data_IF_185976328958
#
_entry.id   IF_185976328958
#
_cell.length_a   1.000
_cell.length_b   1.000
_cell.length_c   1.000
_cell.angle_alpha   90.00
_cell.angle_beta   90.00
_cell.angle_gamma   90.00
#
_symmetry.space_group_name_H-M   'P 1'
#
loop_
_entity.id
_entity.type
_entity.pdbx_description
1 polymer ?
#
# COMPACT_ATOMS: atom_id res chain seq x y z
N UNK A 1 -35.49 11.42 9.63
CA UNK A 1 -34.08 11.66 9.77
C UNK A 1 -33.68 10.54 10.35
N UNK A 2 -32.67 9.45 9.60
CA UNK A 2 -32.43 8.62 10.05
C UNK A 2 -31.00 8.91 11.50
N UNK A 3 -30.94 8.79 12.46
CA UNK A 3 -30.22 8.81 13.28
C UNK A 3 -28.29 8.18 12.60
N UNK A 4 -27.41 9.45 12.10
CA UNK A 4 -26.21 9.40 11.50
C UNK A 4 -25.58 8.82 13.19
N UNK A 5 -25.23 7.41 12.78
CA UNK A 5 -24.24 6.55 14.35
C UNK A 5 -22.99 6.65 13.36
N UNK A 6 -22.14 6.99 14.49
CA UNK A 6 -21.05 7.15 14.65
C UNK A 6 -20.33 5.86 13.68
N UNK A 7 -19.06 6.05 13.22
CA UNK A 7 -18.38 4.82 13.10
C UNK A 7 -17.64 4.28 13.75
N UNK A 8 -17.90 3.21 14.57
CA UNK A 8 -17.04 3.08 15.56
C UNK A 8 -16.06 1.94 15.37
N UNK A 9 -14.33 2.27 15.43
CA UNK A 9 -13.22 1.26 15.00
C UNK A 9 -12.92 0.64 16.27
N UNK A 10 -12.02 -0.42 16.70
CA UNK A 10 -11.68 -0.53 17.75
C UNK A 10 -10.03 -1.83 17.70
N UNK A 11 -9.11 -1.19 17.75
CA UNK A 11 -8.14 -1.71 17.67
C UNK A 11 -7.43 -2.84 18.56
N UNK A 12 -7.44 -4.18 18.60
CA UNK A 12 -7.06 -4.77 19.60
C UNK A 12 -5.59 -5.33 19.57
N UNK A 13 -4.86 -5.44 20.05
CA UNK A 13 -3.60 -5.72 20.24
C UNK A 13 -2.59 -4.97 19.38
N UNK A 14 -2.97 -3.66 19.79
CA UNK A 14 -1.62 -2.85 18.77
C UNK A 14 -0.52 -2.92 19.45
N UNK A 15 1.09 -2.85 18.78
CA UNK A 15 1.82 -2.77 19.03
C UNK A 15 2.77 -1.49 18.98
N UNK A 16 2.62 -1.10 17.96
CA UNK A 16 2.77 0.47 17.42
C UNK A 16 2.14 1.62 17.21
N UNK A 17 2.71 2.69 17.69
CA UNK A 17 1.59 4.06 17.39
C UNK A 17 1.46 4.41 16.39
N UNK A 18 2.13 3.97 15.21
CA UNK A 18 1.74 4.41 14.00
C UNK A 18 0.61 3.30 13.16
N UNK A 19 0.64 2.42 13.19
CA UNK A 19 -0.92 1.71 12.84
C UNK A 19 -2.06 2.33 13.35
N UNK A 20 -2.28 2.29 14.77
CA UNK A 20 -3.46 2.99 15.07
C UNK A 20 -3.29 4.60 14.51
N UNK A 21 -2.20 5.68 14.13
CA UNK A 21 -2.20 6.66 13.62
C UNK A 21 -3.14 6.72 11.88
N UNK A 22 -2.67 5.64 11.48
CA UNK A 22 -2.87 5.40 10.02
C UNK A 22 -4.42 5.23 10.01
N UNK A 23 -4.65 4.15 10.37
CA UNK A 23 -6.61 4.10 11.06
C UNK A 23 -7.36 5.71 10.78
N UNK A 24 -6.47 5.98 12.45
CA UNK A 24 -7.62 7.84 12.39
C UNK A 24 -7.15 8.39 11.63
N UNK A 25 -6.43 8.85 10.97
CA UNK A 25 -6.03 9.42 9.35
C UNK A 25 -6.90 9.22 8.03
N UNK A 26 -7.26 8.07 8.32
CA UNK A 26 -8.04 7.70 7.34
C UNK A 26 -9.80 7.72 7.35
N UNK A 27 -10.04 7.92 8.61
CA UNK A 27 -10.92 8.00 9.00
C UNK A 27 -11.42 9.19 9.06
N UNK A 28 -10.30 10.60 9.41
CA UNK A 28 -10.66 12.06 9.38
C UNK A 28 -10.91 12.13 7.69
N UNK A 29 -9.75 11.34 7.07
CA UNK A 29 -9.61 12.01 5.65
C UNK A 29 -11.42 11.77 4.80
N UNK A 30 -11.51 10.38 5.24
CA UNK A 30 -12.81 10.25 4.77
C UNK A 30 -14.50 10.57 5.07
N UNK A 31 -14.23 10.69 6.72
CA UNK A 31 -15.53 11.23 7.32
C UNK A 31 -15.36 13.02 7.67
N UNK A 32 -14.50 13.42 7.73
CA UNK A 32 -14.07 14.84 8.13
C UNK A 32 -13.88 14.72 9.84
N UNK A 33 -14.40 15.75 10.39
CA UNK A 33 -14.33 15.58 11.82
C UNK A 33 -15.06 15.31 12.97
N UNK A 34 -16.42 14.73 12.48
CA UNK A 34 -17.26 13.70 13.64
C UNK A 34 -17.18 12.53 12.66
N UNK A 35 -18.57 12.07 12.93
CA UNK A 35 -18.91 10.64 12.70
C UNK A 35 -18.13 9.27 12.59
N UNK A 36 -17.12 9.43 13.26
CA UNK A 36 -16.26 8.35 13.66
C UNK A 36 -15.45 8.31 14.83
N UNK A 37 -15.12 7.14 15.94
CA UNK A 37 -14.01 7.06 16.61
C UNK A 37 -12.86 5.92 16.90
N UNK A 38 -11.98 5.64 17.16
CA UNK A 38 -11.54 5.31 17.34
C UNK A 38 -10.56 4.31 18.72
N UNK A 39 -11.40 3.43 19.18
CA UNK A 39 -10.57 2.88 20.53
C UNK A 39 -9.64 1.76 20.42
N UNK A 40 -8.48 2.19 21.29
CA UNK A 40 -7.25 1.23 21.29
C UNK A 40 -7.05 0.55 22.24
N UNK A 41 -6.82 -0.63 22.18
CA UNK A 41 -6.47 -1.54 23.27
C UNK A 41 -5.09 -2.27 23.27
N UNK A 42 -3.92 -1.65 23.72
CA UNK A 42 -2.63 -1.93 23.01
C UNK A 42 -2.17 -2.98 23.73
N UNK A 43 -0.78 -3.80 22.76
CA UNK A 43 -0.04 -5.03 23.64
C UNK A 43 0.71 -4.41 24.83
N UNK A 44 1.54 -3.06 24.70
CA UNK A 44 2.41 -2.47 25.21
C UNK A 44 1.75 -0.39 25.77
N UNK A 45 2.66 -0.27 26.57
CA UNK A 45 1.82 1.22 26.82
C UNK A 45 2.31 1.76 25.21
N UNK A 46 1.27 2.59 24.66
CA UNK A 46 1.26 3.91 23.87
C UNK A 46 1.27 5.28 24.03
N UNK A 47 2.15 5.75 22.94
CA UNK A 47 2.67 7.53 23.68
C UNK A 47 0.62 8.39 23.00
N UNK A 48 0.04 8.54 23.64
CA UNK A 48 -0.86 9.21 22.58
C UNK A 48 -0.55 10.90 21.78
N UNK A 49 0.56 11.44 22.99
CA UNK A 49 1.16 12.44 22.31
C UNK A 49 1.78 11.54 20.89
N UNK A 50 2.53 11.07 21.06
CA UNK A 50 2.81 10.32 19.37
C UNK A 50 2.17 10.10 18.69
N UNK A 51 1.46 9.10 18.97
CA UNK A 51 0.13 8.80 18.37
C UNK A 51 -0.58 9.99 17.05
N UNK A 52 -0.80 11.21 18.25
CA UNK A 52 -1.37 12.61 17.60
C UNK A 52 -0.44 13.03 16.70
N UNK A 53 0.58 12.54 16.34
CA UNK A 53 1.85 13.36 15.64
C UNK A 53 1.71 12.53 14.63
N UNK A 54 2.02 11.30 14.65
CA UNK A 54 1.65 10.44 13.72
C UNK A 54 0.86 10.51 12.80
N UNK A 55 -0.68 10.63 13.35
CA UNK A 55 -1.69 10.84 12.69
C UNK A 55 -2.11 11.60 11.65
N UNK A 56 -1.07 13.04 11.65
CA UNK A 56 -1.75 14.08 11.29
C UNK A 56 -2.87 14.63 11.25
N UNK A 57 -3.74 13.93 12.39
CA UNK A 57 -5.30 14.55 12.26
C UNK A 57 -5.28 15.96 12.92
N UNK A 58 -5.70 17.02 13.13
CA UNK A 58 -5.86 18.05 14.02
C UNK A 58 -6.55 17.81 15.39
N UNK A 59 -5.48 18.06 16.43
CA UNK A 59 -5.32 17.97 17.59
C UNK A 59 -6.37 17.61 18.22
N UNK A 60 -7.06 18.68 17.94
CA UNK A 60 -8.99 19.04 18.78
C UNK A 60 -9.73 17.28 18.29
N UNK A 61 -9.55 17.38 16.92
CA UNK A 61 -9.93 16.45 16.47
C UNK A 61 -9.57 15.47 17.22
N UNK A 62 -8.37 14.69 17.17
CA UNK A 62 -7.66 13.39 17.38
C UNK A 62 -8.12 13.12 18.86
N UNK A 63 -7.73 13.94 19.84
CA UNK A 63 -8.32 13.88 21.58
C UNK A 63 -10.19 13.55 21.65
N UNK A 64 -10.53 14.07 20.60
CA UNK A 64 -12.10 13.70 20.68
C UNK A 64 -12.38 12.84 20.13
N UNK A 65 -11.57 12.09 19.00
CA UNK A 65 -12.17 11.07 18.29
C UNK A 65 -11.26 9.58 18.62
N UNK A 66 -10.07 9.67 19.36
CA UNK A 66 -9.27 9.09 19.57
C UNK A 66 -9.02 8.29 21.49
N UNK A 67 -9.44 7.28 21.59
CA UNK A 67 -9.00 6.79 22.61
C UNK A 67 -8.16 5.41 22.97
N UNK A 68 -7.79 5.66 24.06
CA UNK A 68 -6.39 4.85 24.67
C UNK A 68 -6.81 3.77 25.59
N UNK A 69 -7.13 2.96 25.70
CA UNK A 69 -7.36 2.14 26.69
C UNK A 69 -6.00 1.17 27.66
N UNK A 70 -6.46 1.37 28.81
CA UNK A 70 -5.68 0.54 29.69
C UNK A 70 -5.95 -0.90 29.27
N UNK A 71 -5.23 -2.15 29.10
CA UNK A 71 -5.08 -3.28 29.20
C UNK A 71 -6.48 -3.99 29.74
N UNK A 72 -7.55 -4.78 28.68
CA UNK A 72 -8.31 -5.35 28.76
C UNK A 72 -10.05 -4.57 29.26
N UNK A 73 -9.99 -3.31 29.34
CA UNK A 73 -11.33 -3.18 29.11
C UNK A 73 -11.66 -2.59 27.59
N UNK A 74 -12.68 -3.29 27.23
CA UNK A 74 -13.94 -3.16 26.39
C UNK A 74 -14.56 -1.75 26.36
N UNK A 75 -14.70 -0.54 25.29
CA UNK A 75 -15.70 0.41 25.20
C UNK A 75 -17.08 -0.44 25.81
N UNK A 76 -17.72 0.11 26.95
CA UNK A 76 -18.67 -0.21 27.73
C UNK A 76 -19.86 0.35 25.73
N UNK A 77 -19.76 0.91 24.94
CA UNK A 77 -20.62 1.52 24.08
C UNK A 77 -19.82 1.15 22.76
N UNK A 78 -19.84 -0.21 22.50
CA UNK A 78 -19.99 -0.96 20.93
C UNK A 78 -20.97 -1.27 20.48
N UNK A 79 -21.99 -0.45 19.42
CA UNK A 79 -22.88 -0.75 18.81
C UNK A 79 -22.51 -2.30 18.10
N UNK A 80 -23.68 -3.24 18.68
CA UNK A 80 -24.06 -4.43 17.92
C UNK A 80 -24.45 -4.27 16.42
N UNK A 81 -24.28 -5.12 15.41
CA UNK A 81 -23.81 -6.17 15.82
C UNK A 81 -22.32 -5.83 15.82
N UNK A 82 -20.94 -6.55 16.11
CA UNK A 82 -19.46 -6.99 16.12
C UNK A 82 -19.15 -7.76 15.19
N UNK A 83 -18.68 -6.24 14.44
CA UNK A 83 -17.68 -7.26 12.84
C UNK A 83 -15.95 -7.47 13.26
N UNK A 84 -15.58 -8.55 13.37
CA UNK A 84 -14.21 -9.22 13.21
C UNK A 84 -13.61 -9.15 11.88
N UNK A 85 -12.46 -8.37 11.48
CA UNK A 85 -11.92 -8.57 10.36
C UNK A 85 -11.07 -9.53 10.48
N UNK A 86 -10.60 -10.76 9.62
CA UNK A 86 -10.48 -11.74 9.79
C UNK A 86 -10.01 -12.36 8.42
N UNK A 87 -8.73 -11.70 7.82
CA UNK A 87 -8.26 -11.83 6.67
C UNK A 87 -8.42 -13.52 5.89
N UNK A 88 -8.84 -14.43 6.92
CA UNK A 88 -8.43 -16.19 6.70
C UNK A 88 -9.70 -16.54 6.45
N UNK A 89 -10.79 -15.65 6.08
CA UNK A 89 -12.53 -16.30 5.79
C UNK A 89 -12.85 -16.22 4.61
N UNK A 90 -13.62 -16.01 4.22
CA UNK A 90 -14.38 -16.10 3.02
C UNK A 90 -16.08 -15.11 3.17
N UNK A 91 -16.45 -14.84 4.16
CA UNK A 91 -17.36 -14.10 4.66
C UNK A 91 -17.35 -13.00 3.72
N UNK A 92 -18.38 -12.37 2.92
CA UNK A 92 -18.45 -11.09 2.65
C UNK A 92 -19.46 -10.25 2.10
N UNK A 93 -20.56 -10.76 3.43
CA UNK A 93 -21.77 -9.92 3.73
C UNK A 93 -21.64 -9.38 5.25
N UNK A 94 -22.15 -8.20 4.94
CA UNK A 94 -22.16 -7.00 6.19
C UNK A 94 -23.36 -6.34 6.42
N UNK A 95 -24.04 -6.26 7.57
CA UNK A 95 -24.94 -5.21 8.13
C UNK A 95 -24.71 -4.00 7.96
N UNK A 96 -25.70 -3.09 7.51
CA UNK A 96 -25.18 -1.40 7.26
C UNK A 96 -24.48 -1.08 8.78
N UNK A 97 -24.58 -1.61 9.84
CA UNK A 97 -24.23 -0.62 10.89
C UNK A 97 -23.74 -1.19 12.09
N UNK A 98 -22.50 -1.44 12.21
CA UNK A 98 -21.55 -2.58 12.75
C UNK A 98 -20.78 -1.79 13.83
N UNK A 99 -20.02 -2.09 15.04
CA UNK A 99 -18.60 -1.56 15.37
C UNK A 99 -17.46 -2.14 14.69
N UNK A 100 -16.67 -2.34 14.54
CA UNK A 100 -15.84 -2.84 13.63
C UNK A 100 -14.46 -2.68 14.58
N UNK A 101 -14.24 -4.27 15.13
CA UNK A 101 -13.04 -4.84 16.07
C UNK A 101 -11.87 -5.03 14.68
N UNK A 102 -10.94 -4.55 14.59
CA UNK A 102 -9.52 -5.04 14.40
C UNK A 102 -8.26 -5.94 15.20
N UNK A 103 -7.78 -7.27 15.01
CA UNK A 103 -7.74 -7.75 15.56
C UNK A 103 -6.34 -8.17 15.40
N UNK A 104 -5.01 -7.55 16.10
CA UNK A 104 -3.80 -7.98 15.71
C UNK A 104 -2.69 -8.84 16.58
N UNK A 105 -3.92 -9.51 17.71
CA UNK A 105 -3.77 -10.16 18.54
C UNK A 105 -4.56 -11.49 18.27
N UNK A 106 -4.66 -12.93 18.02
CA UNK A 106 -5.49 -13.63 18.20
C UNK A 106 -5.52 -14.42 19.48
N UNK A 107 -4.81 -14.11 20.62
CA UNK A 107 -4.90 -14.90 21.63
C UNK A 107 -6.06 -13.31 22.59
N UNK A 108 -5.97 -12.05 22.16
CA UNK A 108 -6.64 -11.37 23.18
C UNK A 108 -7.92 -11.25 22.09
N UNK A 109 -8.57 -11.51 21.31
CA UNK A 109 -9.62 -11.74 19.92
C UNK A 109 -10.09 -12.60 20.00
N UNK A 110 -9.51 -14.29 20.96
CA UNK A 110 -10.54 -14.99 21.29
C UNK A 110 -11.35 -14.70 22.06
N UNK A 111 -11.51 -13.48 22.53
CA UNK A 111 -12.62 -12.86 23.77
C UNK A 111 -13.92 -12.76 22.70
N UNK A 112 -14.11 -12.48 21.44
CA UNK A 112 -14.98 -12.15 20.89
C UNK A 112 -15.82 -13.14 20.08
N UNK A 113 -16.23 -14.47 20.82
CA UNK A 113 -16.99 -15.52 20.65
C UNK A 113 -17.95 -15.56 19.37
N UNK A 114 -18.56 -14.19 19.76
CA UNK A 114 -19.98 -13.90 19.03
C UNK A 114 -19.92 -13.22 18.17
N UNK A 115 -18.94 -12.90 17.93
CA UNK A 115 -18.92 -11.74 16.77
C UNK A 115 -18.58 -12.46 15.44
N UNK A 116 -19.38 -11.89 14.43
CA UNK A 116 -19.35 -11.98 12.92
C UNK A 116 -18.30 -11.69 12.25
N UNK A 117 -17.37 -12.84 11.92
CA UNK A 117 -16.08 -12.63 11.02
C UNK A 117 -15.79 -12.39 9.66
N UNK A 118 -15.63 -11.30 9.16
CA UNK A 118 -15.38 -10.99 7.59
C UNK A 118 -14.44 -10.96 7.11
N UNK A 119 -14.08 -11.51 5.54
CA UNK A 119 -12.78 -11.13 5.20
C UNK A 119 -12.62 -9.80 4.60
N UNK A 120 -14.00 -9.06 3.66
CA UNK A 120 -13.64 -8.31 3.03
C UNK A 120 -15.23 -7.43 3.77
N UNK A 121 -15.97 -6.00 3.77
CA UNK A 121 -16.16 -4.92 4.85
C UNK A 121 -17.23 -4.26 3.12
N UNK A 122 -17.00 -4.76 1.85
CA UNK A 122 -17.90 -4.68 1.25
C UNK A 122 -18.10 -3.18 0.33
N UNK A 123 -18.46 -2.99 -0.49
CA UNK A 123 -18.36 -1.41 -1.35
C UNK A 123 -19.38 -0.66 -0.93
N UNK A 124 -20.31 -0.77 0.08
CA UNK A 124 -21.18 -0.03 0.46
C UNK A 124 -20.20 1.38 1.81
N UNK A 125 -19.74 1.35 1.82
CA UNK A 125 -18.30 2.15 2.81
C UNK A 125 -17.22 2.10 2.69
N UNK A 126 -16.91 3.04 1.68
CA UNK A 126 -15.33 2.71 1.09
C UNK A 126 -14.06 3.19 2.14
N UNK A 127 -14.57 3.61 3.71
CA UNK A 127 -13.77 4.07 4.14
C UNK A 127 -13.30 2.66 5.55
N UNK A 128 -14.29 2.03 5.50
CA UNK A 128 -13.98 0.71 5.94
C UNK A 128 -13.60 -0.39 5.05
N UNK A 129 -13.43 -0.18 3.75
CA UNK A 129 -12.47 -1.33 2.85
C UNK A 129 -11.59 -0.87 3.23
N UNK A 130 -10.98 0.64 2.74
CA UNK A 130 -9.93 0.93 3.01
C UNK A 130 -9.21 0.32 4.37
N UNK A 131 -9.93 0.89 5.44
CA UNK A 131 -9.41 0.19 6.62
C UNK A 131 -8.89 -1.22 6.79
N UNK A 132 -9.89 -2.10 6.16
CA UNK A 132 -9.82 -3.77 6.23
C UNK A 132 -8.14 -3.77 5.09
N UNK A 133 -8.05 -2.88 3.68
CA UNK A 133 -6.81 -3.18 3.26
C UNK A 133 -6.19 -2.94 4.17
N UNK A 134 -5.97 -1.68 4.68
CA UNK A 134 -4.54 -1.49 5.36
C UNK A 134 -4.17 -2.49 6.21
N UNK A 135 -5.56 -3.17 7.07
CA UNK A 135 -5.40 -4.16 7.81
C UNK A 135 -4.89 -5.63 7.60
N UNK A 136 -5.22 -6.00 5.85
CA UNK A 136 -4.89 -6.93 5.47
C UNK A 136 -3.48 -7.33 5.00
N UNK A 137 -2.73 -5.58 4.42
CA UNK A 137 -1.15 -5.35 4.20
C UNK A 137 -0.35 -6.05 5.01
N UNK A 138 -0.71 -5.12 6.57
CA UNK A 138 -0.04 -5.50 7.70
C UNK A 138 -0.16 -6.58 8.21
N UNK A 139 -1.50 -7.58 8.34
CA UNK A 139 -1.37 -8.54 8.94
C UNK A 139 0.06 -10.24 7.92
N UNK A 140 -0.46 -9.30 6.34
CA UNK A 140 0.04 -9.88 5.47
C UNK A 140 1.41 -9.57 5.22
N UNK A 141 2.32 -9.18 6.15
CA UNK A 141 3.63 -8.94 6.72
C UNK A 141 4.96 -10.41 6.25
N UNK A 142 4.29 -11.29 5.56
CA UNK A 142 4.88 -12.73 4.84
C UNK A 142 4.39 -12.63 3.47
N UNK A 143 4.56 -11.40 2.49
CA UNK A 143 4.54 -11.65 1.47
C UNK A 143 5.88 -12.06 1.27
N UNK A 144 6.43 -13.71 0.98
CA UNK A 144 7.68 -13.66 0.20
C UNK A 144 8.21 -12.79 -1.22
N UNK A 145 8.75 -11.52 -1.52
CA UNK A 145 9.03 -10.98 -2.27
C UNK A 145 9.25 -11.88 -3.70
N UNK A 146 8.80 -12.25 -4.60
CA UNK A 146 8.68 -13.28 -5.45
C UNK A 146 9.25 -12.53 -7.18
N UNK A 147 10.37 -12.56 -6.86
CA UNK A 147 11.66 -12.84 -7.87
C UNK A 147 11.25 -12.63 -9.23
N UNK A 148 11.48 -11.26 -10.38
CA UNK A 148 11.18 -11.64 -11.52
C UNK A 148 12.14 -12.81 -12.15
N UNK A 149 11.63 -13.76 -13.17
CA UNK A 149 11.85 -15.27 -13.57
C UNK A 149 13.58 -14.80 -14.28
N UNK A 150 13.07 -13.96 -14.94
CA UNK A 150 14.52 -13.49 -16.01
C UNK A 150 14.96 -12.46 -15.53
N UNK A 151 16.72 -12.50 -16.10
CA UNK A 151 17.53 -11.40 -15.77
C UNK A 151 16.75 -10.31 -17.32
N UNK A 152 17.21 -8.72 -16.96
CA UNK A 152 16.74 -7.54 -17.77
C UNK A 152 18.00 -7.60 -18.47
N UNK A 153 17.81 -7.47 -20.49
CA UNK A 153 18.63 -7.04 -20.79
C UNK A 153 19.75 -5.91 -20.81
N UNK A 154 21.12 -6.13 -21.34
CA UNK A 154 21.87 -5.17 -20.65
C UNK A 154 21.56 -3.76 -20.98
N UNK A 155 20.96 -3.27 -22.17
CA UNK A 155 20.93 -2.29 -23.03
C UNK A 155 19.85 -1.59 -22.53
N UNK A 156 18.62 -1.64 -21.19
CA UNK A 156 17.85 -1.20 -20.42
C UNK A 156 18.13 -1.30 -19.00
N UNK A 157 19.02 -2.28 -18.50
CA UNK A 157 19.38 -1.88 -17.12
C UNK A 157 19.49 -0.73 -16.57
N UNK A 158 20.10 0.61 -17.07
CA UNK A 158 20.11 1.87 -16.38
C UNK A 158 19.20 2.42 -16.38
N UNK A 159 17.92 1.90 -17.43
CA UNK A 159 16.56 2.31 -17.11
C UNK A 159 15.56 1.90 -15.83
N UNK A 160 15.90 0.85 -16.00
CA UNK A 160 15.26 -0.19 -15.16
C UNK A 160 15.54 0.25 -14.12
N UNK A 161 17.31 0.88 -13.71
CA UNK A 161 17.25 0.89 -11.85
C UNK A 161 16.80 2.14 -11.96
N UNK A 162 16.81 3.33 -12.47
CA UNK A 162 16.12 4.73 -12.47
C UNK A 162 14.73 4.63 -12.03
N UNK A 163 13.96 3.64 -13.08
CA UNK A 163 12.43 3.30 -12.72
C UNK A 163 12.25 2.92 -11.68
N UNK A 164 13.33 1.60 -11.53
CA UNK A 164 12.99 1.07 -10.30
C UNK A 164 12.84 2.22 -9.07
N UNK A 165 13.87 2.66 -8.58
CA UNK A 165 14.17 3.88 -7.67
C UNK A 165 12.79 4.79 -7.82
N UNK A 166 12.42 5.24 -8.74
CA UNK A 166 11.11 6.13 -8.50
C UNK A 166 9.74 5.49 -8.14
N UNK A 167 9.83 4.06 -8.20
CA UNK A 167 8.54 3.40 -7.97
C UNK A 167 8.60 2.97 -6.42
N UNK A 168 9.61 2.86 -5.92
CA UNK A 168 10.07 3.13 -4.24
C UNK A 168 9.40 4.57 -3.67
N UNK A 169 9.42 5.54 -4.52
CA UNK A 169 9.59 7.09 -4.06
C UNK A 169 7.93 6.84 -3.81
N UNK A 170 7.36 6.51 -5.54
CA UNK A 170 5.75 6.16 -5.82
C UNK A 170 4.71 5.79 -4.79
N UNK A 171 5.72 4.19 -4.42
CA UNK A 171 5.35 3.88 -2.90
C UNK A 171 5.16 4.22 -1.37
N UNK A 172 6.11 4.46 -1.77
CA UNK A 172 6.64 5.70 -0.24
C UNK A 172 6.00 6.94 0.49
N UNK A 173 5.32 7.41 -1.22
CA UNK A 173 4.25 8.60 -1.31
C UNK A 173 3.52 8.58 -0.48
N UNK A 174 2.46 7.09 -0.48
CA UNK A 174 1.66 6.24 0.56
C UNK A 174 1.68 5.51 1.46
N UNK A 175 1.42 5.86 2.69
CA UNK A 175 1.91 5.10 4.24
C UNK A 175 1.37 3.84 4.17
N UNK A 176 1.15 3.32 3.66
CA UNK A 176 0.06 1.90 3.67
C UNK A 176 1.02 1.31 2.38
N UNK A 177 1.69 1.45 1.04
CA UNK A 177 2.49 0.70 0.45
C UNK A 177 1.59 -0.22 -0.47
N UNK A 178 0.61 0.06 -0.62
CA UNK A 178 -0.70 -0.52 -1.52
C UNK A 178 -1.04 -0.30 -2.50
N UNK A 179 -0.67 0.86 -3.18
CA UNK A 179 -0.67 1.60 -4.29
C UNK A 179 0.64 2.25 -4.64
N UNK A 180 0.75 2.76 -5.97
CA UNK A 180 1.04 3.53 -6.51
C UNK A 180 1.02 4.85 -7.25
N UNK A 181 1.98 5.95 -6.53
CA UNK A 181 1.80 7.39 -6.68
C UNK A 181 1.68 7.41 -8.58
N UNK A 182 0.63 7.87 -9.72
CA UNK A 182 0.88 7.41 -10.90
C UNK A 182 1.79 8.23 -11.08
N UNK A 183 1.19 9.80 -10.74
CA UNK A 183 1.96 11.13 -11.09
C UNK A 183 3.59 10.54 -11.09
N UNK A 184 4.08 9.94 -10.04
CA UNK A 184 5.38 10.02 -9.62
C UNK A 184 5.59 8.64 -10.82
N UNK A 185 4.93 7.62 -11.05
CA UNK A 185 5.53 6.69 -12.32
C UNK A 185 5.46 7.06 -13.39
N UNK A 186 4.37 8.03 -14.15
CA UNK A 186 4.22 8.22 -15.17
C UNK A 186 5.86 9.20 -15.69
N UNK A 187 5.52 10.21 -14.55
CA UNK A 187 7.49 10.86 -15.09
C UNK A 187 8.72 10.46 -15.17
N UNK A 188 8.68 9.25 -14.01
CA UNK A 188 9.67 8.47 -14.09
C UNK A 188 9.78 7.63 -15.55
N UNK A 189 9.00 7.16 -16.03
CA UNK A 189 8.51 6.92 -17.22
C UNK A 189 9.10 7.80 -18.53
N UNK A 190 8.54 8.96 -18.16
CA UNK A 190 8.74 9.96 -19.19
C UNK A 190 10.14 10.42 -18.79
N UNK A 191 10.75 10.70 -17.90
CA UNK A 191 12.25 10.68 -17.88
C UNK A 191 13.11 9.56 -18.45
N UNK A 192 12.68 8.52 -18.17
CA UNK A 192 13.59 7.64 -19.11
C UNK A 192 13.48 7.10 -20.33
N UNK A 193 12.12 7.96 -20.88
CA UNK A 193 11.96 7.57 -22.55
C UNK A 193 12.07 8.67 -23.85
N UNK A 194 12.48 10.08 -22.75
CA UNK A 194 12.43 11.33 -23.60
C UNK A 194 13.59 11.53 -24.77
N UNK A 195 14.75 10.50 -23.82
CA UNK A 195 15.66 10.57 -25.00
C UNK A 195 15.80 9.72 -25.92
N UNK A 196 15.04 8.37 -25.62
CA UNK A 196 14.98 7.68 -27.12
C UNK A 196 13.69 8.25 -28.22
N UNK A 197 12.91 9.53 -27.89
CA UNK A 197 11.87 10.39 -28.67
C UNK A 197 10.39 9.79 -28.42
N UNK A 198 10.54 9.08 -27.12
CA UNK A 198 8.88 9.10 -26.85
C UNK A 198 8.51 9.81 -25.64
N UNK A 199 7.01 10.11 -25.78
CA UNK A 199 6.51 11.16 -24.50
C UNK A 199 5.38 10.46 -23.81
N UNK A 200 4.97 9.61 -22.64
CA UNK A 200 4.18 8.88 -21.87
C UNK A 200 3.33 10.09 -21.32
N UNK A 201 1.73 9.76 -21.28
CA UNK A 201 0.90 10.46 -20.84
C UNK A 201 0.02 9.19 -20.19
N UNK A 202 -0.52 9.69 -18.41
CA UNK A 202 -1.87 8.82 -18.04
C UNK A 202 -2.96 8.87 -18.68
N UNK A 203 -3.20 7.38 -19.26
CA UNK A 203 -5.03 7.44 -19.76
C UNK A 203 -5.84 7.44 -18.83
N UNK A 204 -5.88 6.64 -17.91
CA UNK A 204 -6.25 5.68 -16.96
C UNK A 204 -5.81 5.42 -15.58
N UNK A 205 -6.38 5.23 -14.84
CA UNK A 205 -5.97 4.23 -13.74
C UNK A 205 -7.56 3.35 -13.09
N UNK A 206 -6.80 2.28 -13.06
CA UNK A 206 -7.67 0.97 -12.64
C UNK A 206 -7.33 0.25 -11.40
N UNK A 207 -8.16 0.71 -10.13
CA UNK A 207 -7.47 -0.18 -8.94
C UNK A 207 -8.89 -1.08 -8.68
N UNK A 208 -8.01 -2.62 -8.26
CA UNK A 208 -9.47 -3.41 -8.07
C UNK A 208 -8.80 -3.92 -6.51
N UNK A 209 -9.83 -4.51 -5.67
CA UNK A 209 -9.70 -5.26 -4.69
C UNK A 209 -10.37 -6.41 -4.49
N UNK A 210 -9.36 -7.40 -4.36
CA UNK A 210 -9.81 -8.49 -3.46
C UNK A 210 -8.84 -9.36 -2.96
N UNK A 211 -9.81 -10.18 -1.39
CA UNK A 211 -9.32 -10.58 -0.80
C UNK A 211 -8.21 -10.17 -0.32
N UNK A 212 -8.32 -8.89 -0.11
CA UNK A 212 -6.82 -7.83 0.47
C UNK A 212 -5.68 -7.98 -0.23
N UNK A 213 -6.06 -8.50 -1.76
CA UNK A 213 -5.01 -7.83 -2.51
C UNK A 213 -5.47 -6.62 -3.37
N UNK A 214 -5.00 -5.99 -3.85
CA UNK A 214 -4.55 -4.48 -4.24
C UNK A 214 -4.23 -4.76 -5.55
N UNK A 215 -4.73 -4.96 -6.93
CA UNK A 215 -3.95 -4.86 -8.27
C UNK A 215 -4.45 -3.47 -8.92
N UNK A 216 -3.36 -2.46 -8.95
CA UNK A 216 -3.55 -1.10 -9.74
C UNK A 216 -3.02 -1.13 -10.98
N UNK A 217 -3.32 -0.48 -11.76
CA UNK A 217 -3.42 -0.99 -13.34
C UNK A 217 -3.48 0.53 -13.90
N UNK A 218 -1.97 1.17 -14.35
CA UNK A 218 -2.21 2.38 -15.11
C UNK A 218 -2.13 2.22 -16.85
N UNK A 219 -2.97 2.05 -17.36
CA UNK A 219 -3.17 2.69 -18.48
C UNK A 219 -2.18 4.00 -19.26
N UNK A 220 -1.66 4.13 -19.87
CA UNK A 220 -0.58 5.07 -20.11
C UNK A 220 -0.72 5.16 -21.80
N UNK A 221 -0.77 6.40 -22.44
CA UNK A 221 -1.22 6.76 -23.58
C UNK A 221 0.53 7.34 -24.09
N UNK A 222 0.89 6.78 -25.55
CA UNK A 222 2.50 6.61 -25.80
C UNK A 222 2.23 7.50 -27.32
N UNK A 223 3.15 8.75 -27.14
CA UNK A 223 3.02 9.43 -27.96
C UNK A 223 4.93 10.00 -28.81
N UNK A 224 5.00 9.89 -30.19
CA UNK A 224 5.98 10.63 -30.81
C UNK A 224 6.74 11.93 -29.96
N UNK A 225 7.84 11.95 -29.56
CA UNK A 225 7.77 13.70 -28.60
C UNK A 225 8.17 14.69 -29.70
N UNK A 226 8.64 14.18 -31.20
CA UNK A 226 9.03 15.32 -32.42
C UNK A 226 7.28 16.27 -32.70
N UNK A 227 6.39 14.73 -32.95
CA UNK A 227 5.20 15.19 -34.05
C UNK A 227 4.25 14.89 -32.88
N UNK A 228 4.10 15.15 -31.38
CA UNK A 228 2.84 14.60 -30.44
C UNK A 228 2.02 13.71 -31.38
N UNK A 229 2.02 12.88 -32.08
CA UNK A 229 1.36 11.13 -32.74
C UNK A 229 1.43 10.60 -31.90
N UNK A 230 0.09 10.22 -31.65
CA UNK A 230 -0.20 8.74 -30.92
C UNK A 230 0.08 7.95 -31.34
N UNK A 231 1.18 6.52 -30.65
CA UNK A 231 1.69 6.06 -31.12
C UNK A 231 0.93 4.35 -30.73
N UNK A 232 0.52 4.37 -29.46
CA UNK A 232 -0.70 3.12 -28.82
C UNK A 232 -0.61 3.35 -27.44
N UNK A 233 -0.98 2.61 -26.65
CA UNK A 233 -0.95 2.05 -25.45
C UNK A 233 -0.15 1.12 -24.83
N UNK A 234 0.31 1.51 -23.90
CA UNK A 234 1.28 0.66 -22.66
C UNK A 234 0.21 0.78 -21.30
N UNK A 235 1.04 -0.40 -20.73
CA UNK A 235 0.36 -0.52 -19.49
C UNK A 235 0.92 -1.07 -18.45
N UNK A 236 1.20 -0.28 -17.11
CA UNK A 236 2.20 -0.88 -16.10
C UNK A 236 0.69 -1.29 -14.77
N UNK A 237 1.03 -2.58 -14.55
CA UNK A 237 0.35 -3.21 -13.02
C UNK A 237 0.56 -3.63 -11.84
N UNK A 238 0.60 -2.98 -10.71
CA UNK A 238 1.63 -3.25 -9.51
C UNK A 238 0.29 -4.30 -9.06
N UNK A 239 0.85 -5.64 -8.53
CA UNK A 239 0.21 -6.28 -7.63
C UNK A 239 0.88 -6.12 -6.16
N UNK A 240 0.02 -5.76 -5.42
CA UNK A 240 0.83 -5.38 -3.99
C UNK A 240 0.91 -7.29 -3.02
N UNK A 241 -0.26 -8.03 -3.03
CA UNK A 241 0.26 -9.67 -2.91
C UNK A 241 1.39 -10.24 -2.98
N UNK A 242 2.24 -9.90 -4.27
CA UNK A 242 3.25 -10.69 -5.04
C UNK A 242 4.39 -9.63 -4.72
N UNK A 243 3.80 -8.29 -4.41
CA UNK A 243 4.73 -7.24 -4.44
C UNK A 243 5.51 -7.11 -6.26
N UNK A 244 4.94 -7.33 -6.91
CA UNK A 244 5.43 -7.45 -8.05
C UNK A 244 4.86 -6.05 -9.16
N UNK A 245 5.52 -5.27 -9.94
CA UNK A 245 5.16 -4.04 -11.03
C UNK A 245 5.69 -4.85 -11.87
N UNK A 246 4.66 -5.05 -13.08
CA UNK A 246 4.49 -5.53 -14.03
C UNK A 246 4.74 -4.17 -15.21
N UNK A 247 5.70 -4.16 -16.32
CA UNK A 247 5.47 -3.28 -17.60
C UNK A 247 5.51 -4.16 -18.51
N UNK A 248 4.47 -3.30 -19.05
CA UNK A 248 3.86 -4.19 -20.79
C UNK A 248 3.36 -2.92 -21.83
N UNK A 249 4.55 -3.60 -22.61
CA UNK A 249 4.35 -2.96 -24.20
C UNK A 249 4.87 -1.26 -23.98
N UNK A 250 6.06 -1.11 -23.14
CA UNK A 250 7.14 -0.24 -22.67
C UNK A 250 7.46 -0.10 -24.04
N UNK A 251 7.84 1.14 -24.61
CA UNK A 251 9.04 1.34 -25.46
C UNK A 251 10.29 1.57 -24.90
N UNK A 252 11.57 0.45 -25.56
CA UNK A 252 12.37 0.16 -25.27
C UNK A 252 12.50 -0.52 -24.15
N UNK A 253 12.06 -0.20 -22.81
CA UNK A 253 11.59 -0.64 -21.55
C UNK A 253 11.30 -2.59 -21.85
N UNK A 254 10.38 -2.66 -22.79
CA UNK A 254 9.55 -3.60 -23.52
C UNK A 254 8.79 -4.25 -22.07
N UNK A 255 8.74 -5.81 -22.05
CA UNK A 255 7.44 -6.52 -20.95
C UNK A 255 8.61 -7.23 -19.91
N UNK A 256 8.89 -6.01 -18.85
CA UNK A 256 9.50 -6.39 -17.31
C UNK A 256 8.86 -6.40 -16.35
N UNK A 257 9.23 -6.93 -15.56
CA UNK A 257 9.13 -7.12 -14.39
C UNK A 257 9.44 -7.09 -13.20
N UNK A 258 9.55 -6.14 -12.44
CA UNK A 258 10.43 -5.98 -11.24
C UNK A 258 9.33 -6.17 -9.79
N UNK A 259 10.38 -6.46 -8.76
CA UNK A 259 10.06 -7.02 -7.58
C UNK A 259 10.49 -5.91 -6.60
N UNK A 260 9.27 -5.45 -5.67
CA UNK A 260 9.31 -4.74 -5.18
C UNK A 260 9.80 -4.98 -3.56
N UNK A 261 10.76 -4.99 -2.98
CA UNK A 261 10.90 -5.16 -1.48
C UNK A 261 10.60 -3.51 -0.43
N UNK A 262 9.84 -3.36 -0.14
CA UNK A 262 8.71 -2.07 0.44
C UNK A 262 9.77 -1.90 1.72
N UNK A 263 10.22 -3.31 2.70
CA UNK A 263 10.25 -3.06 4.19
C UNK A 263 12.13 -3.19 4.32
N UNK A 264 12.70 -3.49 3.03
CA UNK A 264 14.13 -3.11 3.00
C UNK A 264 14.60 -2.20 2.38
N UNK A 265 13.31 -1.79 1.56
CA UNK A 265 13.70 -0.78 0.74
C UNK A 265 14.05 -0.52 -0.39
N UNK A 266 13.90 -2.25 -0.81
CA UNK A 266 14.74 -2.74 -2.26
C UNK A 266 14.00 -2.78 -3.86
N UNK A 267 14.53 -2.67 -4.71
CA UNK A 267 13.86 -3.03 -5.90
C UNK A 267 14.88 -4.18 -6.32
N UNK A 268 14.17 -5.39 -6.99
CA UNK A 268 15.18 -6.62 -7.47
C UNK A 268 14.25 -6.93 -9.23
N UNK A 269 15.36 -6.79 -10.56
CA UNK A 269 15.27 -6.67 -11.46
C UNK A 269 15.45 -8.12 -11.83
N UNK A 270 16.15 -9.12 -11.33
CA UNK A 270 16.22 -10.47 -11.53
C UNK A 270 15.71 -11.26 -10.62
N UNK A 271 15.99 -12.70 -11.13
CA UNK A 271 15.55 -13.81 -10.06
C UNK A 271 15.92 -14.32 -8.83
N UNK A 272 16.97 -13.20 -8.24
CA UNK A 272 17.69 -13.58 -7.68
C UNK A 272 18.16 -11.94 -6.73
N UNK A 273 18.15 -12.55 -5.23
CA UNK A 273 18.80 -11.32 -4.08
C UNK A 273 20.63 -10.56 -4.52
N UNK A 274 20.66 -11.09 -5.73
CA UNK A 274 21.84 -10.57 -6.13
C UNK A 274 21.44 -8.86 -6.98
N UNK A 275 20.29 -9.66 -7.67
CA UNK A 275 20.18 -8.13 -8.40
C UNK A 275 18.70 -7.28 -7.85
N UNK A 276 19.35 -7.31 -6.39
CA UNK A 276 18.68 -6.25 -5.66
C UNK A 276 19.28 -4.99 -6.04
N UNK A 277 18.56 -3.67 -5.33
CA UNK A 277 19.02 -2.39 -5.23
C UNK A 277 18.30 -2.09 -3.99
N UNK A 278 18.89 -1.82 -2.97
CA UNK A 278 18.66 -0.74 -2.16
C UNK A 278 18.95 0.65 -2.25
N UNK A 279 17.73 0.88 -1.76
CA UNK A 279 16.88 2.38 -2.27
C UNK A 279 16.72 3.01 -1.41
N UNK A 280 17.92 3.76 -0.73
CA UNK A 280 18.29 4.40 0.70
C UNK A 280 19.59 5.11 0.72
N UNK A 281 20.49 4.53 0.02
CA UNK A 281 21.81 5.32 0.01
C UNK A 281 21.75 6.13 -0.99
N UNK A 282 21.87 7.37 -0.47
CA UNK A 282 22.64 8.29 -2.14
C UNK A 282 23.95 7.69 -2.50
N UNK A 283 23.45 6.85 -3.34
CA UNK A 283 24.40 6.03 -4.61
C UNK A 283 24.35 7.45 -5.65
N UNK A 284 26.14 7.93 -5.21
CA UNK A 284 26.19 8.74 -6.73
C UNK A 284 25.75 8.17 -8.14
N UNK A 285 25.00 8.59 -8.73
CA UNK A 285 24.62 7.67 -10.54
C UNK A 285 25.33 6.64 -10.78
N UNK A 286 26.91 6.89 -10.68
CA UNK A 286 27.76 6.27 -11.59
C UNK A 286 28.52 4.92 -10.45
N UNK A 287 28.84 5.30 -9.62
CA UNK A 287 29.42 4.39 -8.43
C UNK A 287 28.91 2.43 -8.44
N UNK A 288 27.62 3.05 -8.53
CA UNK A 288 26.18 1.66 -8.07
C UNK A 288 26.18 1.09 -9.77
N UNK A 289 26.32 1.74 -10.48
CA UNK A 289 25.67 1.12 -12.01
C UNK A 289 27.17 0.66 -12.18
N UNK A 290 28.48 0.59 -12.16
CA UNK A 290 29.58 -0.02 -12.29
C UNK A 290 30.09 -1.50 -11.32
N UNK A 291 29.34 -1.67 -9.96
CA UNK A 291 28.96 -2.51 -9.61
C UNK A 291 27.54 -3.64 -10.28
N UNK A 292 26.68 -2.74 -10.64
CA UNK A 292 25.65 -3.55 -11.19
C UNK A 292 26.13 -4.52 -11.87
N UNK A 293 26.75 -3.54 -12.97
CA UNK A 293 27.39 -3.87 -14.45
C UNK A 293 28.21 -4.64 -14.34
N UNK A 294 28.91 -5.12 -13.26
CA UNK A 294 30.11 -5.83 -13.20
C UNK A 294 28.90 -7.33 -12.49
N UNK A 295 28.49 -7.01 -11.51
CA UNK A 295 27.50 -8.72 -11.71
C UNK A 295 26.78 -9.30 -12.74
N UNK A 296 26.20 -8.34 -14.05
CA UNK A 296 25.78 -9.05 -15.27
C UNK A 296 26.81 -9.31 -16.11
N UNK A 297 28.45 -8.84 -15.57
CA UNK A 297 28.98 -9.16 -16.74
C UNK A 297 30.39 -10.34 -16.16
N UNK A 298 30.40 -10.27 -14.79
CA UNK A 298 31.09 -11.09 -13.91
C UNK A 298 30.50 -12.85 -13.87
N UNK A 299 29.01 -13.04 -14.09
CA UNK A 299 28.17 -13.93 -13.90
C UNK A 299 28.25 -14.89 -15.75
N UNK A 300 29.13 -14.52 -16.72
CA UNK A 300 29.64 -15.31 -18.00
C UNK A 300 30.39 -16.52 -17.71
#
# INVERSE_FOLDING_TARGET
>A
MGVKTDVNVVLVGVSSEFDAAVIARTLYAGLGASGWKVHIIPKRRLSMTRLIVESRVPVSIALKNVRVYRKNELPHQLAEPIILVDPSTTSHSIPDYASLIICLDENLCSRFSTSQRVSILGLSNPVYEAIAILYISHIRRVARTQYPANKPREDVVGKLIYFARKCLEALASFDNYTVIEPSVLVFALRKALIGEGYLIDLHRVEISFSLGQVIEKLYLDIYDAKTFRHLGLAMVVYDSKNNLLHLSNIPVLGDHKLSIDVERKRVCLGPTEAYCLSVGQEAASDEKLDAFTNIFTSAM
#
